data_IF_016961921501
#
_entry.id   IF_016961921501
#
_cell.length_a   1.000
_cell.length_b   1.000
_cell.length_c   1.000
_cell.angle_alpha   90.00
_cell.angle_beta   90.00
_cell.angle_gamma   90.00
#
_symmetry.space_group_name_H-M   'P 1'
#
loop_
_entity.id
_entity.type
_entity.pdbx_description
1 polymer ?
#
# COMPACT_ATOMS: atom_id res chain seq x y z
N UNK A 1 0.58 19.44 -15.75
CA UNK A 1 1.20 19.63 -14.32
C UNK A 1 2.44 20.38 -14.43
N UNK A 2 2.95 21.41 -14.12
CA UNK A 2 4.23 22.21 -13.58
C UNK A 2 5.27 21.04 -13.38
N UNK A 3 6.17 21.17 -14.55
CA UNK A 3 7.48 20.04 -13.86
C UNK A 3 8.43 20.73 -12.74
N UNK A 4 7.90 22.07 -12.01
CA UNK A 4 8.66 22.59 -10.64
C UNK A 4 7.67 21.66 -9.69
N UNK A 5 6.59 21.50 -9.71
CA UNK A 5 5.57 21.03 -8.61
C UNK A 5 5.80 19.27 -8.61
N UNK A 6 5.78 18.61 -9.80
CA UNK A 6 6.03 17.31 -9.88
C UNK A 6 7.34 16.73 -9.37
N UNK A 7 8.50 17.87 -9.57
CA UNK A 7 9.75 17.42 -8.97
C UNK A 7 9.40 17.69 -7.08
N UNK A 8 9.04 18.74 -6.61
CA UNK A 8 8.60 19.07 -5.46
C UNK A 8 8.42 18.21 -4.42
N UNK A 9 6.80 17.17 -5.35
CA UNK A 9 6.26 16.42 -4.91
C UNK A 9 7.18 15.14 -4.59
N UNK A 10 7.47 14.51 -5.55
CA UNK A 10 8.74 13.47 -5.49
C UNK A 10 9.75 13.92 -4.77
N UNK A 11 10.43 15.11 -4.15
CA UNK A 11 11.26 15.03 -3.06
C UNK A 11 10.78 15.31 -2.08
N UNK A 12 9.41 15.34 -1.96
CA UNK A 12 8.96 15.16 -0.22
C UNK A 12 8.49 14.03 -0.14
N UNK A 13 7.83 12.94 -1.67
CA UNK A 13 7.63 11.84 -0.89
C UNK A 13 9.12 10.73 -0.85
N UNK A 14 10.09 11.11 -1.27
CA UNK A 14 11.11 10.61 -0.99
C UNK A 14 11.61 10.93 0.18
N UNK A 15 11.56 12.00 0.84
CA UNK A 15 11.94 12.25 2.00
C UNK A 15 11.42 11.71 3.05
N UNK A 16 10.40 11.79 2.93
CA UNK A 16 9.59 10.94 3.91
C UNK A 16 9.00 9.62 4.11
N UNK A 17 9.62 9.05 2.62
CA UNK A 17 9.55 7.37 3.05
C UNK A 17 10.89 7.42 3.65
N UNK A 18 11.82 7.69 3.35
CA UNK A 18 13.34 7.51 4.14
C UNK A 18 13.34 7.50 5.78
N UNK A 19 12.22 8.77 5.91
CA UNK A 19 12.35 9.02 7.37
C UNK A 19 11.86 8.10 8.04
N UNK A 20 10.18 8.02 7.30
CA UNK A 20 9.62 6.58 7.73
C UNK A 20 10.01 5.57 7.53
N UNK A 21 11.15 5.13 7.11
CA UNK A 21 11.75 3.84 7.01
C UNK A 21 12.54 3.63 8.09
N UNK A 22 12.87 5.02 9.15
CA UNK A 22 13.74 5.14 10.55
C UNK A 22 13.03 5.31 11.62
N UNK A 23 11.66 5.65 11.41
CA UNK A 23 11.09 6.16 12.84
C UNK A 23 9.83 6.14 12.52
N UNK A 24 8.82 5.84 13.37
CA UNK A 24 7.57 5.72 13.17
C UNK A 24 6.84 7.34 12.79
N UNK A 25 5.70 6.91 12.21
CA UNK A 25 5.21 8.43 11.72
C UNK A 25 5.18 9.88 12.18
N UNK A 26 4.38 9.21 14.00
CA UNK A 26 4.03 10.24 15.33
C UNK A 26 5.39 10.78 15.68
N UNK A 27 6.61 10.30 15.36
CA UNK A 27 7.95 11.29 15.46
C UNK A 27 8.47 12.19 13.93
N UNK A 28 7.29 11.87 13.26
CA UNK A 28 8.10 12.64 11.64
C UNK A 28 7.33 14.20 11.91
N UNK A 29 8.12 15.31 11.81
CA UNK A 29 7.27 16.58 11.93
C UNK A 29 7.50 17.17 10.34
N UNK A 30 6.94 18.32 9.77
CA UNK A 30 6.68 19.33 9.03
C UNK A 30 7.82 19.71 8.56
N UNK A 31 8.87 20.80 9.98
CA UNK A 31 9.71 21.18 10.06
C UNK A 31 11.26 20.49 9.55
N UNK A 32 11.06 19.33 10.05
CA UNK A 32 12.43 17.90 9.57
C UNK A 32 12.21 17.48 8.68
N UNK A 33 11.03 17.30 7.79
CA UNK A 33 10.48 17.12 6.49
C UNK A 33 11.37 18.06 5.11
N UNK A 34 10.74 18.90 5.50
CA UNK A 34 10.83 20.15 5.00
C UNK A 34 12.59 20.53 4.81
N UNK A 35 12.89 20.94 5.54
CA UNK A 35 14.39 20.60 5.89
C UNK A 35 14.68 20.06 5.30
N UNK A 36 15.04 18.73 5.37
CA UNK A 36 15.45 17.21 4.37
C UNK A 36 15.30 17.45 3.11
N UNK A 37 13.94 17.92 2.74
CA UNK A 37 13.53 18.00 0.99
C UNK A 37 14.04 18.83 0.34
N UNK A 38 14.76 19.98 1.12
CA UNK A 38 15.25 21.29 0.64
C UNK A 38 14.09 22.51 0.41
N UNK A 39 13.10 22.00 0.80
CA UNK A 39 11.80 23.14 0.75
C UNK A 39 10.98 23.83 1.75
N UNK A 40 11.02 25.16 1.85
CA UNK A 40 10.14 25.57 2.33
C UNK A 40 8.55 25.35 3.20
N UNK A 41 8.80 25.53 4.28
CA UNK A 41 7.04 24.70 4.66
C UNK A 41 6.19 25.35 4.20
N UNK A 42 6.23 26.41 3.74
CA UNK A 42 4.74 27.27 3.14
C UNK A 42 5.02 26.17 2.00
N UNK A 43 5.54 25.76 1.05
CA UNK A 43 5.82 24.65 0.01
C UNK A 43 4.90 23.23 0.31
N UNK A 44 5.54 23.10 1.18
CA UNK A 44 4.82 21.60 1.89
C UNK A 44 3.53 22.21 1.95
N UNK A 45 2.81 22.69 2.63
CA UNK A 45 1.39 23.38 3.27
C UNK A 45 0.44 23.73 2.13
N UNK A 46 0.83 23.84 0.62
CA UNK A 46 0.45 24.28 -0.76
C UNK A 46 -0.28 22.66 -1.48
N UNK A 47 0.30 21.79 -0.52
CA UNK A 47 0.12 20.43 -1.19
C UNK A 47 -0.33 19.29 0.29
N UNK A 48 0.01 19.64 1.35
CA UNK A 48 -0.52 18.94 2.39
C UNK A 48 -0.82 19.25 3.22
N UNK A 49 -2.22 19.21 4.27
CA UNK A 49 -2.56 19.84 4.85
C UNK A 49 -1.36 18.95 6.91
N UNK A 50 -1.01 18.44 6.49
CA UNK A 50 0.14 17.74 7.60
C UNK A 50 0.84 16.50 7.04
N UNK A 51 1.47 16.10 8.15
CA UNK A 51 2.27 14.63 7.61
C UNK A 51 0.80 13.41 7.90
N UNK A 52 0.19 13.53 8.43
CA UNK A 52 -1.32 12.38 8.03
C UNK A 52 -1.89 12.24 6.97
N UNK A 53 -2.00 13.77 6.61
CA UNK A 53 -2.35 13.99 4.85
C UNK A 53 -1.48 13.55 3.55
N UNK A 54 0.38 13.38 3.87
CA UNK A 54 1.00 12.93 3.14
C UNK A 54 1.20 11.50 3.42
N UNK A 55 1.18 11.16 4.78
CA UNK A 55 0.77 9.70 4.65
C UNK A 55 -0.27 8.59 3.84
N UNK A 56 -1.59 9.61 4.15
CA UNK A 56 -2.76 9.02 3.72
C UNK A 56 -2.46 8.70 2.08
N UNK A 57 -1.99 10.03 1.62
CA UNK A 57 -2.01 10.13 -0.19
C UNK A 57 -0.79 9.20 -0.35
N UNK A 58 0.35 8.90 0.02
CA UNK A 58 1.48 7.64 -0.48
C UNK A 58 0.42 6.19 0.13
N UNK A 59 0.04 6.20 1.46
CA UNK A 59 -1.25 4.91 1.08
C UNK A 59 -1.69 4.49 -0.23
N UNK A 60 -2.68 5.36 -0.38
CA UNK A 60 -3.78 5.58 -0.99
C UNK A 60 -2.98 5.58 -2.58
N UNK A 61 -2.02 5.32 -3.16
CA UNK A 61 -1.15 5.37 -4.34
C UNK A 61 -0.77 4.31 -4.12
N UNK A 62 -0.19 3.95 -3.18
CA UNK A 62 0.11 2.40 -3.00
C UNK A 62 -0.62 0.81 -3.43
N UNK A 63 -2.27 1.62 -2.51
CA UNK A 63 -3.48 0.86 -2.63
C UNK A 63 -3.78 0.86 -4.45
N UNK A 64 -4.09 2.25 -4.86
CA UNK A 64 -4.21 2.17 -6.17
C UNK A 64 -3.31 1.00 -7.21
N UNK A 65 -2.41 1.36 -6.92
CA UNK A 65 -1.04 0.32 -7.55
C UNK A 65 -1.52 -0.94 -7.81
N UNK A 66 -1.95 -1.46 -6.30
CA UNK A 66 -2.32 -2.82 -5.91
C UNK A 66 -3.36 -2.89 -7.06
N UNK A 67 -4.74 -2.47 -6.60
CA UNK A 67 -6.05 -2.74 -7.72
C UNK A 67 -5.96 -2.64 -8.62
N UNK A 68 -5.24 -1.72 -9.68
CA UNK A 68 -4.72 -1.32 -11.03
C UNK A 68 -4.29 -2.81 -11.69
N UNK A 69 -3.98 -3.81 -11.00
CA UNK A 69 -3.89 -5.01 -11.49
C UNK A 69 -4.90 -5.62 -11.88
N UNK A 70 -5.68 -5.64 -11.20
CA UNK A 70 -7.48 -6.27 -10.53
C UNK A 70 -8.05 -6.32 -12.16
N UNK A 71 -8.23 -7.88 -12.85
CA UNK A 71 -9.26 -7.97 -13.48
C UNK A 71 -10.80 -7.78 -13.16
N UNK A 72 -11.76 -7.49 -13.01
CA UNK A 72 -13.07 -7.03 -12.52
C UNK A 72 -13.96 -7.91 -13.15
N UNK A 73 -13.70 -8.34 -14.67
CA UNK A 73 -14.86 -8.96 -14.81
C UNK A 73 -13.84 -10.39 -14.34
N UNK A 74 -12.93 -10.97 -13.91
CA UNK A 74 -12.64 -12.13 -13.52
C UNK A 74 -12.59 -12.43 -12.03
N UNK A 75 -12.59 -11.24 -11.46
CA UNK A 75 -12.12 -11.26 -9.28
C UNK A 75 -13.69 -12.45 -8.98
N UNK A 76 -14.35 -12.27 -9.68
CA UNK A 76 -15.60 -13.06 -8.71
C UNK A 76 -15.80 -14.60 -9.31
N UNK A 77 -15.50 -14.43 -10.69
CA UNK A 77 -15.43 -15.84 -11.72
C UNK A 77 -14.39 -16.77 -11.59
N UNK A 78 -13.44 -16.20 -11.02
CA UNK A 78 -11.85 -17.09 -11.32
C UNK A 78 -11.15 -16.49 -9.54
N UNK A 79 -11.68 -16.75 -8.51
CA UNK A 79 -11.18 -16.37 -7.10
C UNK A 79 -10.08 -16.96 -7.19
N UNK A 80 -9.41 -17.81 -7.69
CA UNK A 80 -8.01 -18.51 -7.89
C UNK A 80 -7.14 -17.30 -8.44
N UNK A 81 -7.31 -17.08 -9.94
CA UNK A 81 -6.74 -16.17 -10.04
C UNK A 81 -6.12 -14.66 -9.23
N UNK A 82 -7.76 -14.44 -8.84
CA UNK A 82 -7.70 -13.82 -8.05
C UNK A 82 -6.66 -12.96 -6.38
N UNK A 83 -7.03 -14.09 -5.86
CA UNK A 83 -5.84 -14.36 -5.15
C UNK A 83 -4.43 -14.16 -5.61
N UNK A 84 -3.92 -14.82 -6.69
CA UNK A 84 -2.66 -15.29 -7.05
C UNK A 84 -2.20 -13.36 -7.73
N UNK A 85 -3.26 -13.17 -8.43
CA UNK A 85 -2.76 -11.73 -9.06
C UNK A 85 -2.44 -10.46 -7.68
N UNK A 86 -3.49 -10.59 -6.70
CA UNK A 86 -3.23 -9.75 -5.80
C UNK A 86 -2.02 -10.37 -4.46
N UNK A 87 -1.58 -11.90 -4.41
CA UNK A 87 -0.53 -12.12 -3.65
C UNK A 87 0.74 -11.28 -4.50
N UNK A 88 1.09 -11.34 -5.89
CA UNK A 88 1.98 -10.87 -6.69
C UNK A 88 2.32 -9.56 -6.60
N UNK A 89 1.00 -8.69 -6.62
CA UNK A 89 0.72 -7.48 -6.37
C UNK A 89 1.78 -6.93 -4.77
N UNK A 90 1.17 -7.83 -3.74
CA UNK A 90 1.16 -7.11 -2.75
C UNK A 90 3.22 -7.49 -2.55
N UNK A 91 3.91 -8.46 -3.13
CA UNK A 91 4.72 -9.12 -3.30
C UNK A 91 5.76 -8.15 -3.98
N UNK A 92 5.21 -7.52 -4.91
CA UNK A 92 6.02 -6.87 -6.04
C UNK A 92 6.14 -4.94 -4.96
N UNK A 93 4.88 -4.90 -4.38
CA UNK A 93 5.51 -3.82 -3.41
C UNK A 93 5.93 -3.40 -1.85
N UNK A 94 6.50 -5.00 -1.57
CA UNK A 94 7.09 -5.60 -0.28
C UNK A 94 7.60 -4.65 0.41
N UNK A 95 8.90 -3.79 0.03
CA UNK A 95 8.93 -2.77 0.66
C UNK A 95 8.08 -1.58 0.83
N UNK A 96 7.77 -1.23 -0.01
CA UNK A 96 7.06 0.21 0.13
C UNK A 96 5.79 -0.46 1.37
N UNK A 97 5.04 -1.46 1.50
CA UNK A 97 3.94 -2.06 2.30
C UNK A 97 4.46 -2.06 3.49
N UNK A 98 6.26 -2.19 4.15
CA UNK A 98 6.86 -2.46 5.28
C UNK A 98 7.17 -1.14 5.48
N UNK A 99 7.23 -0.15 4.43
CA UNK A 99 7.55 1.45 5.08
C UNK A 99 5.94 2.11 5.98
N UNK A 100 5.53 1.88 4.82
CA UNK A 100 4.30 2.77 4.84
C UNK A 100 2.87 2.22 6.08
N UNK A 101 3.09 0.79 6.24
CA UNK A 101 1.88 -0.06 6.88
C UNK A 101 2.51 -1.07 7.94
N UNK A 102 4.06 -0.56 8.76
CA UNK A 102 4.67 -1.02 9.70
C UNK A 102 3.60 -0.99 10.48
N UNK A 103 3.85 -1.63 11.64
CA UNK A 103 3.57 -2.31 13.66
C UNK A 103 1.53 -2.49 12.91
N UNK A 104 1.00 -1.01 14.01
CA UNK A 104 -0.39 -1.76 14.11
C UNK A 104 -1.57 -1.57 12.90
N UNK A 105 -0.67 -0.91 12.14
CA UNK A 105 -1.31 -0.35 10.81
C UNK A 105 -1.50 -1.73 9.46
N UNK A 106 -0.96 -2.77 9.15
CA UNK A 106 -0.96 -3.65 8.68
C UNK A 106 -2.46 -4.03 8.46
N UNK A 107 -3.43 -4.13 9.32
CA UNK A 107 -4.66 -4.81 8.61
C UNK A 107 -5.25 -3.24 7.75
N UNK A 108 -4.68 -2.18 8.49
CA UNK A 108 -5.16 -0.51 7.53
C UNK A 108 -5.05 -0.97 5.99
N UNK A 109 -4.06 -1.82 5.52
CA UNK A 109 -3.51 -2.20 3.89
C UNK A 109 -4.98 -3.45 3.12
N UNK A 110 -4.86 -3.94 4.11
CA UNK A 110 -6.21 -4.95 3.61
C UNK A 110 -7.56 -3.82 3.76
N UNK A 111 -7.90 -3.40 4.62
CA UNK A 111 -9.18 -2.99 4.81
C UNK A 111 -9.24 -1.69 3.55
N UNK A 112 -7.85 -1.55 3.44
CA UNK A 112 -8.20 -0.31 2.39
C UNK A 112 -7.73 -0.88 0.59
N UNK A 113 -7.24 -1.47 0.81
CA UNK A 113 -7.35 -2.68 -0.79
C UNK A 113 -8.79 -3.32 -1.09
N UNK A 114 -9.57 -3.70 0.13
CA UNK A 114 -11.03 -4.64 0.24
C UNK A 114 -11.97 -2.93 -0.53
N UNK A 115 -11.88 -2.01 0.35
CA UNK A 115 -12.62 -0.63 0.13
C UNK A 115 -12.57 -0.49 -1.46
N UNK A 116 -11.43 -0.29 -1.87
CA UNK A 116 -10.71 0.28 -3.38
C UNK A 116 -11.48 -0.97 -4.33
N UNK A 117 -11.14 -2.21 -3.80
CA UNK A 117 -11.85 -3.34 -5.23
C UNK A 117 -13.23 -2.79 -4.81
N UNK A 118 -13.98 -3.28 -3.81
CA UNK A 118 -15.49 -2.87 -3.97
C UNK A 118 -16.21 -1.49 -4.67
N UNK A 119 -15.02 -0.36 -4.64
CA UNK A 119 -15.72 0.46 -5.65
C UNK A 119 -15.18 0.18 -6.91
N UNK A 120 -14.18 -0.47 -7.21
CA UNK A 120 -14.02 -0.97 -8.45
C UNK A 120 -14.63 -1.50 -8.95
N UNK A 121 -15.68 -3.17 -8.54
CA UNK A 121 -16.01 -3.73 -8.83
C UNK A 121 -17.49 -3.28 -8.68
N UNK A 122 -18.17 -2.83 -7.61
CA UNK A 122 -19.67 -2.04 -7.70
C UNK A 122 -20.17 -0.92 -8.59
N UNK A 123 -18.82 0.06 -9.16
CA UNK A 123 -19.37 0.87 -10.48
C UNK A 123 -19.59 0.06 -11.69
N UNK A 124 -19.22 -1.01 -11.42
CA UNK A 124 -19.65 -1.90 -13.37
C UNK A 124 -20.41 -2.93 -12.88
N UNK A 125 -20.67 -3.49 -11.20
CA UNK A 125 -22.05 -3.89 -11.16
C UNK A 125 -22.43 -3.49 -10.01
N UNK A 126 -23.33 -2.63 -10.05
CA UNK A 126 -23.64 -1.74 -8.79
C UNK A 126 -24.94 -2.94 -8.13
N UNK A 127 -25.70 -3.47 -8.30
CA UNK A 127 -26.44 -5.02 -7.97
C UNK A 127 -25.53 -5.76 -6.95
N UNK A 128 -24.57 -5.32 -7.09
CA UNK A 128 -23.50 -6.33 -6.34
C UNK A 128 -23.25 -5.39 -4.64
N UNK A 129 -23.36 -4.56 -4.93
CA UNK A 129 -23.47 -3.76 -3.38
C UNK A 129 -24.61 -4.90 -2.45
N UNK A 130 -25.83 -5.08 -2.74
CA UNK A 130 -26.42 -5.59 -1.80
C UNK A 130 -26.15 -7.52 -1.67
N UNK A 131 -25.70 -7.72 -2.37
CA UNK A 131 -25.25 -9.41 -2.72
C UNK A 131 -24.30 -9.32 -1.47
N UNK A 132 -24.76 -10.59 -0.31
CA UNK A 132 -23.69 -10.99 0.79
C UNK A 132 -23.17 -11.49 0.56
N UNK A 133 -23.26 -12.56 -0.70
CA UNK A 133 -22.15 -13.69 -1.24
C UNK A 133 -21.04 -12.95 -1.58
N UNK A 134 -21.31 -11.82 -2.58
CA UNK A 134 -20.54 -11.50 -3.42
C UNK A 134 -19.68 -10.99 -2.18
N UNK A 135 -20.25 -9.45 -1.63
CA UNK A 135 -19.38 -9.23 -0.80
C UNK A 135 -18.96 -10.17 0.16
N UNK A 136 -18.85 -11.11 1.10
CA UNK A 136 -18.13 -12.36 1.72
C UNK A 136 -17.19 -12.72 0.71
N UNK A 137 -17.25 -12.93 -0.67
CA UNK A 137 -16.32 -13.41 -1.76
C UNK A 137 -14.74 -12.78 -1.63
N UNK A 138 -15.44 -11.11 -1.83
CA UNK A 138 -14.53 -10.01 -2.20
C UNK A 138 -13.70 -9.96 -1.26
N UNK A 139 -14.13 -10.14 -0.02
CA UNK A 139 -13.21 -9.93 1.97
C UNK A 139 -12.56 -11.01 1.80
N UNK A 140 -13.11 -11.92 1.48
CA UNK A 140 -12.28 -13.42 1.57
C UNK A 140 -11.28 -13.43 0.96
N UNK A 141 -11.56 -12.93 -0.09
CA UNK A 141 -9.94 -13.09 -1.20
C UNK A 141 -9.04 -12.09 -1.37
N UNK A 142 -9.48 -10.54 -0.64
CA UNK A 142 -8.65 -9.83 -0.03
C UNK A 142 -7.79 -10.16 0.82
N UNK A 143 -8.54 -10.39 1.81
CA UNK A 143 -7.73 -10.60 3.70
C UNK A 143 -7.03 -11.79 3.39
N UNK A 144 -7.88 -12.90 2.30
CA UNK A 144 -6.09 -14.13 2.70
C UNK A 144 -5.43 -13.92 1.74
N UNK A 145 -5.26 -13.35 0.12
CA UNK A 145 -4.27 -12.77 -0.16
C UNK A 145 -3.35 -12.55 0.74
N UNK A 146 -4.14 -11.15 1.11
CA UNK A 146 -3.36 -10.75 2.39
C UNK A 146 -2.46 -11.24 3.51
N UNK A 147 -2.88 -11.95 4.02
CA UNK A 147 -2.60 -13.19 5.24
C UNK A 147 -1.70 -13.77 4.16
N UNK A 148 -1.69 -14.81 3.17
CA UNK A 148 -0.88 -15.61 2.57
C UNK A 148 0.28 -14.54 2.20
N UNK A 149 0.22 -13.32 1.53
CA UNK A 149 1.72 -12.66 1.45
C UNK A 149 2.03 -12.50 2.68
N UNK A 150 1.59 -12.01 4.11
CA UNK A 150 2.30 -11.49 5.01
C UNK A 150 2.91 -13.18 5.62
N UNK A 151 2.22 -14.09 5.68
CA UNK A 151 3.01 -15.53 6.43
C UNK A 151 4.48 -15.71 5.51
N UNK A 152 4.11 -15.86 3.98
CA UNK A 152 5.26 -16.25 2.83
C UNK A 152 6.32 -14.92 3.06
N UNK A 153 5.96 -14.22 3.54
CA UNK A 153 7.12 -13.25 3.73
C UNK A 153 7.54 -13.27 5.46
N UNK A 154 7.00 -13.58 5.90
CA UNK A 154 7.66 -13.74 7.42
C UNK A 154 8.27 -15.80 6.94
N UNK A 155 8.14 -15.93 6.46
CA UNK A 155 9.17 -17.87 6.21
C UNK A 155 10.63 -17.47 5.22
N UNK A 156 9.92 -16.14 4.86
CA UNK A 156 11.81 -15.91 4.13
C UNK A 156 12.84 -15.25 4.81
N UNK A 157 12.14 -14.63 5.61
CA UNK A 157 13.08 -13.29 6.63
C UNK A 157 13.81 -14.72 7.62
N UNK A 158 12.82 -15.74 8.15
CA UNK A 158 13.40 -16.86 9.08
C UNK A 158 14.35 -17.73 8.32
N UNK A 159 14.75 -17.92 7.21
CA UNK A 159 15.69 -18.70 6.94
C UNK A 159 17.16 -17.94 7.10
N UNK A 160 17.73 -18.86 8.04
CA UNK A 160 19.41 -18.08 8.04
C UNK A 160 19.96 -18.36 7.15
N UNK A 161 20.53 -18.19 6.17
CA UNK A 161 21.62 -18.60 5.13
C UNK A 161 22.65 -19.67 6.09
N UNK A 162 21.95 -20.65 5.98
CA UNK A 162 23.24 -22.03 5.80
C UNK A 162 24.06 -21.73 5.43
N UNK A 163 25.79 -21.16 5.67
CA UNK A 163 26.73 -21.59 5.21
C UNK A 163 27.11 -23.10 4.59
N UNK A 164 27.31 -22.94 3.42
CA UNK A 164 27.52 -24.36 2.50
C UNK A 164 28.67 -24.31 3.47
N UNK A 165 29.10 -25.56 4.33
CA UNK A 165 30.55 -26.49 4.49
C UNK A 165 30.73 -27.08 3.53
N UNK A 166 31.39 -26.69 2.54
CA UNK A 166 32.06 -27.83 1.78
C UNK A 166 32.85 -28.60 2.01
N UNK A 167 32.87 -29.39 2.19
CA UNK A 167 33.81 -30.31 2.80
C UNK A 167 35.44 -31.13 1.81
#
# INVERSE_FOLDING_TARGET
>A
MDLRVEKTIKSIFNTFLEMRAKKPLEKISVTELSNKAMINKATFYLHFKDIYDLSDCLESELVNSIIDKIAPEEFVSDPVTAIDTLTEAYAAKKNMIQILFADTRSQRLAQKVEEGVKELLFERNPEWKEDCGKNTLISYVVFGSYYAFVNLSLIHISEPTRPLYIS
#
